data_IF_131302335792
#
_entry.id   IF_131302335792
#
_cell.length_a   1.000
_cell.length_b   1.000
_cell.length_c   1.000
_cell.angle_alpha   90.00
_cell.angle_beta   90.00
_cell.angle_gamma   90.00
#
_symmetry.space_group_name_H-M   'P 1'
#
loop_
_entity.id
_entity.type
_entity.pdbx_description
1 polymer ?
#
# COMPACT_ATOMS: atom_id res chain seq x y z
N UNK A 1 -23.61 9.87 2.42
CA UNK A 1 -22.61 10.05 1.46
C UNK A 1 -21.59 8.53 1.08
N UNK A 2 -21.99 7.94 0.38
CA UNK A 2 -21.87 6.07 0.02
C UNK A 2 -20.29 6.73 -0.54
N UNK A 3 -19.10 6.59 0.34
CA UNK A 3 -17.98 6.41 0.18
C UNK A 3 -16.82 4.91 0.20
N UNK A 4 -17.39 4.61 -1.53
CA UNK A 4 -16.93 3.41 -1.88
C UNK A 4 -15.21 3.33 -2.04
N UNK A 5 -15.15 2.59 -0.83
CA UNK A 5 -13.73 2.13 -0.36
C UNK A 5 -13.05 0.93 -1.05
N UNK A 6 -12.75 1.65 -2.22
CA UNK A 6 -12.11 0.47 -3.28
C UNK A 6 -10.94 0.24 -2.65
N UNK A 7 -10.97 -0.49 -1.38
CA UNK A 7 -9.42 -0.85 -1.01
C UNK A 7 -8.67 -1.85 -1.83
N UNK A 8 -7.67 -1.46 -2.72
CA UNK A 8 -6.68 -2.03 -2.84
C UNK A 8 -5.73 -2.73 -2.36
N UNK A 9 -5.57 -3.88 -1.94
CA UNK A 9 -4.85 -4.95 -0.80
C UNK A 9 -3.79 -4.99 -1.56
N UNK A 10 -2.49 -4.25 -1.03
CA UNK A 10 -1.54 -4.87 -1.64
C UNK A 10 -0.57 -6.05 0.12
N UNK A 11 0.61 -6.31 -0.37
CA UNK A 11 1.49 -7.14 0.20
C UNK A 11 2.43 -6.70 -0.07
N UNK A 12 3.03 -6.16 1.70
CA UNK A 12 4.06 -5.48 1.91
C UNK A 12 5.44 -6.66 2.00
N UNK A 13 6.36 -6.10 1.07
CA UNK A 13 7.48 -7.32 0.94
C UNK A 13 8.17 -7.50 2.05
N UNK A 14 8.20 -6.46 3.08
CA UNK A 14 9.07 -6.34 3.96
C UNK A 14 8.61 -6.87 5.47
N UNK A 15 7.39 -7.36 5.80
CA UNK A 15 6.29 -7.80 7.08
C UNK A 15 5.94 -8.75 6.08
N UNK A 16 4.93 -9.06 5.08
CA UNK A 16 4.25 -9.88 4.75
C UNK A 16 2.68 -9.80 5.29
N UNK A 17 2.38 -8.55 5.77
CA UNK A 17 1.56 -7.76 5.74
C UNK A 17 0.81 -7.13 4.65
N UNK A 18 -0.84 -7.62 4.72
CA UNK A 18 -1.53 -7.00 4.00
C UNK A 18 -1.82 -5.86 4.27
N UNK A 19 -1.71 -4.82 3.25
CA UNK A 19 -2.10 -3.17 3.61
C UNK A 19 -2.55 -2.46 2.49
N UNK A 20 -3.77 -1.86 2.69
CA UNK A 20 -4.61 -1.07 1.85
C UNK A 20 -3.56 -0.17 0.82
N UNK A 21 -3.63 0.05 -0.30
CA UNK A 21 -2.39 0.53 -0.94
C UNK A 21 -3.25 2.54 -1.05
N UNK A 22 -4.81 2.25 -0.44
CA UNK A 22 -5.47 3.67 0.25
C UNK A 22 -4.65 4.06 1.18
N UNK A 23 -4.12 3.45 1.88
CA UNK A 23 -3.35 3.93 2.89
C UNK A 23 -2.35 3.83 3.63
N UNK A 24 -1.37 2.81 2.18
CA UNK A 24 -0.36 2.64 2.53
C UNK A 24 0.54 3.38 1.91
N UNK A 25 1.92 3.52 2.33
CA UNK A 25 3.31 4.38 1.49
C UNK A 25 3.34 3.86 0.32
N UNK A 26 3.78 4.60 -0.46
CA UNK A 26 3.94 4.36 -1.98
C UNK A 26 5.34 4.84 -2.07
N UNK A 27 6.83 4.51 -2.63
CA UNK A 27 7.91 5.03 -3.72
C UNK A 27 8.11 4.34 -4.01
N UNK A 28 8.07 4.96 -5.36
CA UNK A 28 8.90 4.93 -6.76
C UNK A 28 10.20 4.70 -6.40
N UNK A 29 10.54 3.69 -6.77
CA UNK A 29 12.22 3.10 -6.70
C UNK A 29 12.77 2.29 -7.97
N UNK A 30 13.55 2.82 -9.48
CA UNK A 30 13.73 2.71 -10.53
C UNK A 30 12.33 2.65 -11.26
N UNK A 31 11.36 3.40 -11.66
CA UNK A 31 10.68 3.37 -11.77
C UNK A 31 9.39 2.29 -11.85
N UNK A 32 9.57 1.91 -10.59
CA UNK A 32 8.64 0.93 -10.31
C UNK A 32 7.97 1.41 -8.94
N UNK A 33 6.95 1.26 -8.52
CA UNK A 33 5.80 2.08 -7.43
C UNK A 33 5.89 0.69 -6.48
N UNK A 34 6.82 0.87 -5.20
CA UNK A 34 6.46 0.01 -4.09
C UNK A 34 5.46 0.37 -3.25
N UNK A 35 4.77 -0.53 -2.60
CA UNK A 35 3.76 -0.14 -1.44
C UNK A 35 4.63 -0.90 -0.53
N UNK A 36 3.61 0.30 1.24
CA UNK A 36 4.65 -0.13 2.14
C UNK A 36 3.34 -0.14 3.50
N UNK A 37 3.40 -0.99 4.44
CA UNK A 37 2.46 -1.05 5.76
C UNK A 37 2.54 0.25 6.38
N UNK A 38 3.78 0.69 6.94
CA UNK A 38 3.99 1.99 7.66
C UNK A 38 5.74 2.14 7.24
N UNK A 39 6.33 3.05 7.72
CA UNK A 39 7.55 2.95 8.14
C UNK A 39 7.85 2.97 9.63
N UNK A 40 8.87 2.08 10.29
CA UNK A 40 9.38 2.15 11.49
C UNK A 40 10.75 2.01 10.93
#
# INVERSE_FOLDING_TARGET
MTMNESKAVTKDPICGMTVDEATALHAEREGKTFYFCSDH
#
